data_IF_973325355132
#
_entry.id   IF_973325355132
#
_cell.length_a   1.000
_cell.length_b   1.000
_cell.length_c   1.000
_cell.angle_alpha   90.00
_cell.angle_beta   90.00
_cell.angle_gamma   90.00
#
_symmetry.space_group_name_H-M   'P 1'
#
loop_
_entity.id
_entity.type
_entity.pdbx_description
1 polymer ?
#
# COMPACT_ATOMS: atom_id res chain seq x y z
N UNK A 1 -7.38 19.25 14.02
CA UNK A 1 -6.61 17.87 12.68
C UNK A 1 -6.24 19.18 11.58
N UNK A 2 -5.08 18.74 10.86
CA UNK A 2 -5.28 19.51 9.94
C UNK A 2 -5.05 18.62 8.71
N UNK A 3 -6.38 18.33 8.66
CA UNK A 3 -6.89 17.71 7.39
C UNK A 3 -6.68 17.59 5.65
N UNK A 4 -6.28 18.98 5.07
CA UNK A 4 -5.07 18.86 3.61
C UNK A 4 -3.88 18.45 4.10
N UNK A 5 -3.54 18.23 5.18
CA UNK A 5 -1.99 17.90 5.45
C UNK A 5 -2.24 16.05 5.33
N UNK A 6 -3.26 16.06 6.39
CA UNK A 6 -3.25 14.67 6.24
C UNK A 6 -4.31 13.90 5.11
N UNK A 7 -4.23 14.58 4.35
CA UNK A 7 -4.42 14.39 2.91
C UNK A 7 -3.74 14.01 1.73
N UNK A 8 -2.79 15.13 1.86
CA UNK A 8 -1.56 15.15 1.58
C UNK A 8 -0.53 14.48 1.70
N UNK A 9 -0.47 14.19 2.95
CA UNK A 9 0.99 12.76 3.66
C UNK A 9 0.12 11.52 3.14
N UNK A 10 -1.15 11.45 2.95
CA UNK A 10 -1.52 9.97 2.38
C UNK A 10 -1.16 9.59 1.24
N UNK A 11 -1.52 10.96 0.24
CA UNK A 11 -1.65 10.71 -1.32
C UNK A 11 0.18 10.81 -1.53
N UNK A 12 1.02 11.23 -0.69
CA UNK A 12 2.38 10.93 -1.10
C UNK A 12 2.82 9.56 -0.92
N UNK A 13 2.33 8.77 0.25
CA UNK A 13 2.52 7.59 0.40
C UNK A 13 2.45 6.88 -0.38
N UNK A 14 0.98 6.62 -0.93
CA UNK A 14 0.86 5.93 -1.58
C UNK A 14 0.72 5.87 -3.25
N UNK A 15 1.24 7.26 -3.46
CA UNK A 15 2.36 7.68 -4.62
C UNK A 15 3.76 7.21 -4.28
N UNK A 16 4.17 6.78 -3.56
CA UNK A 16 5.75 6.35 -2.92
C UNK A 16 5.54 5.05 -3.44
N UNK A 17 4.54 4.28 -2.78
CA UNK A 17 3.95 2.72 -2.80
C UNK A 17 3.83 2.45 -4.14
N UNK A 18 2.89 3.24 -5.07
CA UNK A 18 2.86 2.89 -6.90
C UNK A 18 4.12 3.30 -7.41
N UNK A 19 4.93 3.79 -7.08
CA UNK A 19 6.09 4.21 -8.03
C UNK A 19 7.58 2.71 -7.48
N UNK A 20 7.40 2.27 -6.50
CA UNK A 20 8.38 0.73 -5.83
C UNK A 20 7.61 0.00 -6.62
N UNK A 21 6.52 0.08 -6.54
CA UNK A 21 5.64 -0.61 -7.35
C UNK A 21 5.71 -1.37 -8.41
N UNK A 22 5.61 -0.30 -9.20
CA UNK A 22 6.38 -0.07 -10.85
C UNK A 22 7.66 -0.22 -11.07
N UNK A 23 8.53 0.05 -10.64
CA UNK A 23 9.94 -0.07 -10.48
C UNK A 23 9.81 -1.95 -10.47
N UNK A 24 9.50 -2.65 -9.25
CA UNK A 24 9.59 -3.83 -9.18
C UNK A 24 8.63 -4.53 -10.46
N UNK A 25 7.92 -4.38 -11.11
CA UNK A 25 7.00 -4.58 -12.09
C UNK A 25 7.83 -4.67 -13.29
N UNK A 26 8.36 -3.79 -13.84
CA UNK A 26 9.39 -3.19 -15.04
C UNK A 26 10.63 -4.66 -15.05
N UNK A 27 11.07 -4.34 -13.36
CA UNK A 27 12.47 -5.45 -13.28
C UNK A 27 11.79 -6.77 -13.22
N UNK A 28 10.84 -6.96 -13.20
CA UNK A 28 10.33 -8.19 -13.38
C UNK A 28 10.14 -8.50 -14.84
N UNK A 29 9.85 -7.78 -15.55
CA UNK A 29 9.40 -8.19 -17.22
C UNK A 29 10.91 -8.39 -17.90
N UNK A 30 11.88 -7.24 -17.24
CA UNK A 30 13.11 -7.70 -18.09
C UNK A 30 13.58 -9.12 -17.45
N UNK A 31 13.20 -9.70 -16.01
CA UNK A 31 14.24 -11.27 -15.74
C UNK A 31 13.19 -11.88 -16.51
N UNK A 32 11.67 -11.55 -16.54
CA UNK A 32 10.52 -12.69 -17.55
C UNK A 32 11.68 -13.08 -19.01
N UNK A 33 11.97 -12.21 -19.79
CA UNK A 33 12.62 -12.27 -21.20
C UNK A 33 13.89 -13.16 -20.69
N UNK A 34 14.66 -12.63 -19.43
CA UNK A 34 15.93 -13.51 -19.64
C UNK A 34 15.41 -15.35 -18.71
N UNK A 35 14.16 -15.61 -18.08
CA UNK A 35 13.84 -16.66 -17.58
C UNK A 35 13.53 -17.81 -19.35
N UNK A 36 12.66 -16.74 -19.90
CA UNK A 36 12.43 -18.01 -21.28
C UNK A 36 13.74 -18.27 -21.90
N UNK A 37 15.11 -18.10 -21.41
CA UNK A 37 16.40 -18.28 -21.92
C UNK A 37 16.64 -19.45 -20.93
N UNK A 38 16.19 -20.07 -20.13
CA UNK A 38 16.62 -21.22 -18.58
C UNK A 38 17.69 -20.59 -18.06
N UNK A 39 17.99 -19.25 -17.91
CA UNK A 39 18.58 -18.68 -16.82
C UNK A 39 17.84 -18.98 -15.66
N UNK A 40 18.51 -19.90 -14.74
CA UNK A 40 18.35 -20.01 -13.30
C UNK A 40 18.69 -18.98 -12.65
N UNK A 41 19.14 -18.09 -12.54
CA UNK A 41 19.39 -17.16 -11.61
C UNK A 41 18.16 -15.91 -11.53
N UNK A 42 17.84 -15.94 -13.44
CA UNK A 42 16.41 -14.75 -13.41
C UNK A 42 15.56 -15.10 -12.93
N UNK A 43 15.13 -16.87 -13.10
CA UNK A 43 14.49 -17.48 -12.19
C UNK A 43 14.05 -17.75 -11.04
N UNK A 44 15.13 -16.98 -9.76
CA UNK A 44 15.16 -17.06 -8.49
C UNK A 44 15.19 -15.45 -8.54
N UNK A 45 15.63 -14.34 -9.30
CA UNK A 45 15.82 -13.44 -9.20
C UNK A 45 13.63 -12.79 -9.18
N UNK A 46 13.38 -14.04 -10.82
CA UNK A 46 11.87 -13.49 -10.76
C UNK A 46 10.59 -13.48 -9.43
N UNK A 47 11.37 -14.59 -8.24
CA UNK A 47 10.46 -14.98 -7.68
C UNK A 47 10.60 -14.45 -6.06
N UNK A 48 11.98 -13.66 -5.94
CA UNK A 48 12.01 -12.62 -4.91
C UNK A 48 11.32 -11.09 -5.89
N UNK A 49 11.10 -11.05 -6.87
CA UNK A 49 10.54 -9.65 -7.25
C UNK A 49 8.96 -10.18 -7.24
N UNK A 50 8.49 -11.13 -7.64
CA UNK A 50 6.88 -11.47 -7.08
C UNK A 50 6.86 -11.16 -5.58
N UNK A 51 7.50 -11.54 -4.33
CA UNK A 51 7.71 -11.62 -3.42
C UNK A 51 7.34 -10.07 -2.98
N UNK A 52 8.44 -9.20 -3.32
CA UNK A 52 7.79 -7.68 -2.90
C UNK A 52 7.29 -7.26 -4.01
N UNK A 53 6.75 -7.56 -5.54
CA UNK A 53 5.86 -7.18 -5.78
C UNK A 53 4.38 -8.08 -4.93
N UNK A 54 3.98 -8.59 -4.08
CA UNK A 54 2.93 -8.66 -3.34
C UNK A 54 3.49 -8.18 -2.15
N UNK A 55 4.06 -7.68 -1.23
CA UNK A 55 4.80 -6.63 -0.17
C UNK A 55 4.33 -5.64 -0.65
N UNK A 56 4.25 -4.72 -1.67
CA UNK A 56 3.77 -3.24 -2.31
C UNK A 56 2.20 -3.62 -2.12
N UNK A 57 1.62 -4.67 -2.95
CA UNK A 57 -0.28 -5.03 -2.77
C UNK A 57 -0.40 -4.91 -1.73
N UNK A 58 -0.57 -5.68 -0.36
CA UNK A 58 -0.10 -5.88 0.77
C UNK A 58 0.24 -3.92 1.39
N UNK A 59 0.87 -3.69 1.05
CA UNK A 59 1.13 -2.28 2.25
C UNK A 59 -0.06 -1.37 1.01
N UNK A 60 -0.01 -1.35 0.38
CA UNK A 60 -1.44 -0.44 -0.29
C UNK A 60 -2.79 -0.64 0.05
N UNK A 61 -3.03 -2.35 -0.01
CA UNK A 61 -4.20 -2.59 0.88
C UNK A 61 -4.31 -2.27 2.38
N UNK A 62 -3.16 -1.90 3.20
CA UNK A 62 -3.03 -1.51 4.39
C UNK A 62 -3.38 -0.38 4.15
N UNK A 63 -3.05 0.97 3.55
CA UNK A 63 -3.02 2.48 3.74
C UNK A 63 -4.57 2.55 2.92
N UNK A 64 -5.26 1.63 1.93
CA UNK A 64 -6.65 1.55 2.03
C UNK A 64 -7.26 1.20 3.15
N UNK A 65 -7.25 0.32 4.45
CA UNK A 65 -8.10 0.02 5.48
C UNK A 65 -7.79 1.18 6.47
N UNK A 66 -6.32 1.98 6.37
CA UNK A 66 -6.20 2.92 7.41
C UNK A 66 -7.19 4.33 7.00
N UNK A 67 -7.06 4.70 5.43
CA UNK A 67 -7.69 5.43 4.85
C UNK A 67 -8.78 5.46 5.46
N UNK A 68 -9.81 4.36 5.26
CA UNK A 68 -11.10 3.94 5.65
C UNK A 68 -11.72 4.39 7.06
N UNK A 69 -10.69 3.67 7.99
CA UNK A 69 -10.64 4.04 9.60
C UNK A 69 -10.53 5.32 9.86
N UNK A 70 -9.53 6.39 9.55
CA UNK A 70 -9.74 7.27 9.71
C UNK A 70 -10.92 8.40 9.34
N UNK A 71 -11.28 8.23 7.68
CA UNK A 71 -12.36 8.92 7.37
C UNK A 71 -13.88 8.28 7.82
N UNK A 72 -13.85 7.31 8.80
CA UNK A 72 -14.78 6.80 9.38
C UNK A 72 -15.35 7.43 10.59
N UNK A 73 -13.73 7.77 11.35
CA UNK A 73 -14.04 8.68 12.59
C UNK A 73 -13.51 10.29 12.19
N UNK A 74 -13.90 10.44 11.22
CA UNK A 74 -13.76 12.13 10.52
C UNK A 74 -14.45 12.14 9.25
N UNK A 75 -15.73 12.23 9.37
CA UNK A 75 -16.38 12.64 7.83
C UNK A 75 -15.94 13.93 7.67
N UNK A 76 -15.35 14.69 7.62
CA UNK A 76 -14.88 15.75 6.99
C UNK A 76 -13.64 15.15 6.19
N UNK A 77 -13.29 14.38 6.11
CA UNK A 77 -12.48 14.11 5.30
C UNK A 77 -12.83 12.57 4.23
N UNK A 78 -12.25 13.02 2.67
CA UNK A 78 -13.13 12.36 1.50
C UNK A 78 -12.87 11.11 1.81
N UNK A 79 -14.26 10.29 1.14
CA UNK A 79 -14.08 8.49 1.95
C UNK A 79 -13.22 8.00 0.74
N UNK A 80 -12.42 7.00 1.17
CA UNK A 80 -11.43 6.48 0.27
C UNK A 80 -12.00 6.14 -1.49
N UNK A 81 -11.35 6.77 -2.58
CA UNK A 81 -11.49 7.04 -4.00
C UNK A 81 -12.09 5.46 -4.25
N UNK A 82 -11.63 4.28 -4.17
CA UNK A 82 -12.01 3.09 -4.65
C UNK A 82 -12.91 2.88 -3.44
N UNK A 83 -13.83 3.48 -2.20
CA UNK A 83 -14.88 3.07 -1.75
C UNK A 83 -16.57 3.16 -2.99
N UNK A 84 -16.99 2.38 -2.83
CA UNK A 84 -18.27 2.34 -3.46
C UNK A 84 -19.19 3.54 -2.67
N UNK A 85 -20.48 4.21 -3.04
CA UNK A 85 -21.18 4.95 -2.81
C UNK A 85 -22.03 4.51 -1.16
N UNK A 86 -21.56 3.47 -0.83
CA UNK A 86 -21.90 3.30 0.50
C UNK A 86 -20.31 2.53 1.65
N UNK A 87 -18.98 3.06 1.25
CA UNK A 87 -18.02 2.84 1.88
C UNK A 87 -17.31 1.38 2.08
N UNK A 88 -17.51 1.19 1.11
CA UNK A 88 -17.35 -0.45 1.10
C UNK A 88 -16.10 -0.76 0.24
N UNK A 89 -14.95 -1.69 0.68
CA UNK A 89 -14.17 -1.95 -0.41
C UNK A 89 -14.12 -2.92 -1.55
N UNK A 90 -14.11 -1.99 -2.57
CA UNK A 90 -14.88 -2.93 -3.85
C UNK A 90 -13.79 -4.37 -4.00
N UNK A 91 -13.02 -4.71 -2.91
CA UNK A 91 -12.61 -6.13 -3.62
C UNK A 91 -11.91 -6.77 -1.58
N UNK A 92 -12.33 -7.65 -1.12
CA UNK A 92 -11.99 -8.67 0.25
C UNK A 92 -10.74 -8.91 0.06
N UNK A 93 -9.55 -8.00 0.26
CA UNK A 93 -8.03 -8.06 0.48
C UNK A 93 -7.94 -8.32 2.03
N UNK A 94 -6.72 -9.25 1.86
CA UNK A 94 -6.37 -9.85 3.17
C UNK A 94 -5.55 -8.76 3.98
N UNK A 95 -5.92 -9.20 5.48
CA UNK A 95 -5.48 -7.76 6.37
C UNK A 95 -3.60 -8.10 5.98
N UNK A 96 -2.82 -7.20 5.77
CA UNK A 96 -1.45 -7.73 5.94
C UNK A 96 -0.46 -7.76 6.79
N UNK A 97 0.41 -8.47 7.16
CA UNK A 97 1.31 -8.60 8.69
C UNK A 97 2.52 -7.62 8.82
N UNK A 98 2.15 -6.92 9.64
CA UNK A 98 3.18 -5.69 10.08
C UNK A 98 4.88 -5.76 9.95
N UNK A 99 5.08 -4.75 9.34
CA UNK A 99 6.92 -4.28 9.47
C UNK A 99 6.78 -2.93 9.67
N UNK A 100 7.67 -2.34 10.80
CA UNK A 100 8.83 -1.07 11.30
C UNK A 100 7.95 -0.04 11.35
N UNK A 101 8.07 0.73 9.27
CA UNK A 101 7.91 2.23 9.90
C UNK A 101 6.76 2.95 9.84
N UNK A 102 5.99 1.96 9.03
CA UNK A 102 4.68 2.13 9.07
C UNK A 102 4.00 1.96 10.34
N UNK A 103 4.35 0.89 11.39
CA UNK A 103 3.63 0.94 13.00
C UNK A 103 4.27 2.52 13.61
N UNK A 104 5.15 2.65 13.28
CA UNK A 104 5.76 4.04 13.67
C UNK A 104 4.84 5.56 13.39
N UNK A 105 4.87 5.56 12.54
CA UNK A 105 3.84 6.49 11.81
C UNK A 105 2.42 6.74 11.95
N UNK A 106 1.57 5.66 12.35
CA UNK A 106 0.44 4.70 12.53
C UNK A 106 0.19 4.91 14.25
N UNK A 107 1.16 4.66 15.07
CA UNK A 107 1.31 5.23 16.63
C UNK A 107 0.93 6.79 16.58
N UNK A 108 1.59 7.08 15.86
CA UNK A 108 1.99 8.51 16.22
C UNK A 108 0.44 9.46 15.80
N UNK A 109 -0.27 8.92 14.39
CA UNK A 109 -1.41 9.58 14.13
C UNK A 109 -2.66 8.86 15.01
N UNK A 110 -2.85 7.45 15.42
CA UNK A 110 -3.28 7.08 16.18
C UNK A 110 -3.49 8.03 17.42
N UNK A 111 -2.43 8.45 18.28
CA UNK A 111 -2.15 8.75 19.30
C UNK A 111 -2.73 10.58 18.98
N UNK A 112 -2.56 10.85 18.06
CA UNK A 112 -3.08 12.08 17.84
C UNK A 112 -4.77 12.38 17.48
N UNK A 113 -5.57 11.42 17.38
CA UNK A 113 -6.75 11.03 17.39
C UNK A 113 -7.38 10.20 18.68
N UNK A 114 -6.29 10.25 19.90
CA UNK A 114 -6.93 9.74 20.84
C UNK A 114 -7.79 8.28 20.59
N UNK A 115 -7.28 7.34 19.95
CA UNK A 115 -7.32 6.10 19.86
C UNK A 115 -6.49 5.28 20.31
N UNK A 116 -6.39 4.69 21.69
CA UNK A 116 -5.19 4.04 21.97
C UNK A 116 -4.83 2.41 21.47
#
# INVERSE_FOLDING_TARGET
MDTPRLIEAYADLIRQVDASSAATITLGEQLRERARHNDPTAREALRQVQSVARSYQEERLRLAALWRAISAAHPELPRYPMDDADGVAVDDAPRPREEGRLTALLRRLLMDIGVP
#
